data_IF_046799554062
#
_entry.id   IF_046799554062
#
_cell.length_a   1.000
_cell.length_b   1.000
_cell.length_c   1.000
_cell.angle_alpha   90.00
_cell.angle_beta   90.00
_cell.angle_gamma   90.00
#
_symmetry.space_group_name_H-M   'P 1'
#
loop_
_entity.id
_entity.type
_entity.pdbx_description
1 polymer ?
#
# COMPACT_ATOMS: atom_id res chain seq x y z
N UNK A 1 20.59 8.29 13.54
CA UNK A 1 19.64 8.11 14.72
C UNK A 1 18.66 7.68 14.23
N UNK A 2 17.55 6.77 14.83
CA UNK A 2 16.02 6.73 13.93
C UNK A 2 15.29 7.63 13.66
N UNK A 3 15.13 7.55 12.36
CA UNK A 3 14.18 8.51 12.14
C UNK A 3 12.91 7.99 12.42
N UNK A 4 11.76 7.03 12.97
CA UNK A 4 10.83 6.86 13.49
C UNK A 4 11.54 4.48 13.43
N UNK A 5 10.71 4.63 15.20
CA UNK A 5 10.36 3.37 15.53
C UNK A 5 8.99 3.29 15.82
N UNK A 6 8.25 2.07 15.21
CA UNK A 6 6.96 1.58 15.62
C UNK A 6 7.24 0.60 15.98
N UNK A 7 6.20 -0.16 17.34
CA UNK A 7 5.90 -1.43 17.65
C UNK A 7 5.43 -2.06 16.55
N UNK A 8 6.08 -3.35 16.28
CA UNK A 8 5.72 -4.22 14.88
C UNK A 8 4.19 -4.58 15.36
N UNK A 9 3.76 -4.55 16.53
CA UNK A 9 2.24 -4.96 16.53
C UNK A 9 1.47 -3.92 16.02
N UNK A 10 1.78 -2.49 15.72
CA UNK A 10 0.99 -1.52 14.77
C UNK A 10 1.48 -1.73 12.97
N UNK A 11 2.50 -2.63 13.37
CA UNK A 11 2.56 -2.22 11.00
C UNK A 11 1.90 -4.24 11.24
N UNK A 12 0.92 -3.85 9.89
CA UNK A 12 0.17 -4.73 8.92
C UNK A 12 1.68 -5.32 8.34
N UNK A 13 1.95 -6.61 8.57
CA UNK A 13 2.91 -6.87 7.24
C UNK A 13 1.86 -8.05 6.98
N UNK A 14 2.95 -8.39 5.36
CA UNK A 14 1.67 -9.57 4.30
C UNK A 14 1.74 -10.62 5.15
N UNK A 15 3.06 -11.56 5.96
CA UNK A 15 2.35 -12.37 7.02
C UNK A 15 1.01 -12.31 7.72
N UNK A 16 1.62 -11.40 8.38
CA UNK A 16 0.01 -11.19 9.57
C UNK A 16 -1.09 -10.90 8.72
N UNK A 17 -0.97 -10.46 7.45
CA UNK A 17 -2.28 -10.09 6.50
C UNK A 17 -2.56 -11.42 6.32
N UNK A 18 -1.98 -12.45 5.92
CA UNK A 18 -2.15 -13.14 5.35
C UNK A 18 -2.97 -14.18 6.86
N UNK A 19 -2.07 -14.30 7.62
CA UNK A 19 -2.42 -15.00 8.89
C UNK A 19 -4.38 -14.58 9.32
N UNK A 20 -4.41 -13.26 9.21
CA UNK A 20 -6.15 -12.43 9.49
C UNK A 20 -6.93 -13.16 8.18
N UNK A 21 -6.44 -13.00 7.32
CA UNK A 21 -7.20 -13.62 6.17
C UNK A 21 -7.91 -15.34 5.71
N UNK A 22 -6.79 -16.06 6.52
CA UNK A 22 -6.91 -17.56 6.36
C UNK A 22 -6.52 -17.74 4.92
N UNK A 23 -6.41 -19.57 4.91
CA UNK A 23 -5.14 -20.01 3.74
C UNK A 23 -6.52 -19.73 2.67
N UNK A 24 -8.33 -20.18 2.42
CA UNK A 24 -8.41 -19.88 1.35
C UNK A 24 -8.10 -18.66 0.43
N UNK A 25 -8.15 -17.47 1.04
CA UNK A 25 -8.07 -16.19 0.97
C UNK A 25 -6.57 -16.39 -0.01
N UNK A 26 -5.95 -16.41 0.98
CA UNK A 26 -4.21 -16.56 0.50
C UNK A 26 -4.12 -17.48 -0.70
N UNK A 27 -4.53 -18.27 -1.18
CA UNK A 27 -4.58 -19.73 -2.32
C UNK A 27 -5.53 -18.53 -3.49
N UNK A 28 -6.59 -17.95 -3.34
CA UNK A 28 -6.92 -16.99 -4.15
C UNK A 28 -6.53 -16.32 -4.88
N UNK A 29 -5.05 -15.44 -4.22
CA UNK A 29 -4.43 -14.66 -4.32
C UNK A 29 -3.12 -15.04 -5.17
N UNK A 30 -3.00 -16.48 -5.28
CA UNK A 30 -1.41 -16.89 -5.89
C UNK A 30 -1.53 -16.57 -7.06
N UNK A 31 -2.60 -16.42 -8.31
CA UNK A 31 -2.28 -15.83 -9.48
C UNK A 31 -1.53 -14.27 -10.03
N UNK A 32 -1.71 -13.60 -8.55
CA UNK A 32 -1.22 -12.12 -8.62
C UNK A 32 0.13 -12.52 -8.53
N UNK A 33 1.39 -11.80 -9.28
CA UNK A 33 2.49 -11.00 -9.15
C UNK A 33 2.98 -10.94 -7.48
N UNK A 34 3.78 -11.10 -7.38
CA UNK A 34 4.73 -10.97 -5.51
C UNK A 34 4.04 -9.47 -4.63
N UNK A 35 4.03 -8.89 -5.30
CA UNK A 35 4.23 -7.22 -5.01
C UNK A 35 2.51 -6.94 -5.29
N UNK A 36 1.73 -7.20 -6.56
CA UNK A 36 0.31 -7.20 -5.98
C UNK A 36 -0.47 -8.22 -5.59
N UNK A 37 -0.10 -9.46 -4.71
CA UNK A 37 -0.55 -10.18 -3.97
C UNK A 37 -0.22 -9.64 -2.78
N UNK A 38 0.83 -9.31 -2.62
CA UNK A 38 1.22 -8.27 -1.15
C UNK A 38 0.30 -7.18 -0.82
N UNK A 39 0.04 -6.31 -1.83
CA UNK A 39 -1.23 -5.45 -1.75
C UNK A 39 -2.34 -5.39 -1.72
N UNK A 40 -2.80 -6.62 -2.48
CA UNK A 40 -4.36 -7.31 -2.38
C UNK A 40 -4.45 -7.69 -0.91
N UNK A 41 -3.80 -8.41 -0.17
CA UNK A 41 -3.54 -8.92 1.12
C UNK A 41 -3.31 -8.30 1.92
N UNK A 42 -2.40 -7.00 1.89
CA UNK A 42 -3.10 -6.24 3.21
C UNK A 42 -3.96 -5.11 2.98
N UNK A 43 -4.58 -4.50 2.05
CA UNK A 43 -5.57 -3.86 1.46
C UNK A 43 -6.55 -4.79 2.21
N UNK A 44 -7.24 -6.05 1.87
CA UNK A 44 -8.18 -6.84 2.47
C UNK A 44 -8.00 -7.41 4.06
N UNK A 45 -6.82 -7.47 4.59
CA UNK A 45 -6.75 -7.63 6.15
C UNK A 45 -6.94 -6.45 6.44
N UNK A 46 -6.88 -5.29 6.21
CA UNK A 46 -7.17 -3.93 6.52
C UNK A 46 -8.54 -3.79 6.68
N UNK A 47 -9.56 -3.82 5.26
CA UNK A 47 -10.75 -3.84 5.46
C UNK A 47 -11.30 -4.86 5.83
N UNK A 48 -10.85 -5.84 6.21
CA UNK A 48 -11.29 -6.71 7.74
C UNK A 48 -11.35 -6.53 8.84
N UNK A 49 -10.51 -5.64 9.31
CA UNK A 49 -9.70 -5.09 10.81
C UNK A 49 -10.78 -3.68 10.84
N UNK A 50 -11.12 -2.92 9.42
CA UNK A 50 -12.42 -1.93 9.55
C UNK A 50 -13.58 -2.48 10.12
N UNK A 51 -13.96 -3.33 9.46
CA UNK A 51 -15.38 -4.46 9.36
C UNK A 51 -15.60 -4.76 10.87
N UNK A 52 -14.50 -5.19 11.43
CA UNK A 52 -15.12 -6.16 12.83
C UNK A 52 -14.36 -6.02 13.77
N UNK A 53 -12.78 -5.36 13.84
CA UNK A 53 -11.49 -5.56 14.77
C UNK A 53 -11.95 -4.67 16.00
N UNK A 54 -11.07 -4.89 16.70
CA UNK A 54 -10.47 -3.84 18.29
C UNK A 54 -9.22 -3.62 17.93
N UNK A 55 -8.85 -3.00 18.66
CA UNK A 55 -7.48 -2.40 18.98
C UNK A 55 -7.03 -1.19 17.61
N UNK A 56 -5.69 -1.16 17.79
CA UNK A 56 -5.01 -0.05 17.28
C UNK A 56 -5.38 0.14 15.75
N UNK A 57 -5.23 -1.01 14.99
CA UNK A 57 -5.05 -1.26 13.52
C UNK A 57 -6.93 -0.84 13.32
N UNK A 58 -7.64 -1.16 13.93
CA UNK A 58 -9.04 -0.96 13.89
C UNK A 58 -9.13 0.83 13.88
N UNK A 59 -9.00 1.26 14.67
CA UNK A 59 -8.78 3.00 14.83
C UNK A 59 -7.88 3.77 13.78
N UNK A 60 -7.17 3.03 13.33
CA UNK A 60 -6.03 3.43 12.37
C UNK A 60 -6.85 3.37 11.13
N UNK A 61 -7.34 2.08 11.13
CA UNK A 61 -8.72 1.96 9.61
C UNK A 61 -9.63 2.42 9.22
N UNK A 62 -10.20 3.02 10.57
CA UNK A 62 -11.19 4.02 10.55
C UNK A 62 -10.87 5.97 10.36
N UNK A 63 -9.50 5.95 10.38
CA UNK A 63 -9.14 7.43 9.90
C UNK A 63 -9.05 7.64 8.17
N UNK A 64 -8.28 6.35 7.75
CA UNK A 64 -8.60 6.20 6.09
C UNK A 64 -9.54 6.43 5.76
N UNK A 65 -9.10 7.22 4.42
CA UNK A 65 -10.16 8.25 3.61
C UNK A 65 -11.32 6.86 3.08
N UNK A 66 -12.06 7.59 3.23
CA UNK A 66 -13.33 6.48 2.57
C UNK A 66 -13.34 6.24 0.82
N UNK A 67 -13.13 7.13 0.19
CA UNK A 67 -12.58 6.96 -0.97
C UNK A 67 -10.56 7.34 -0.96
N UNK A 68 -9.92 6.64 -2.11
CA UNK A 68 -8.79 7.05 -2.51
C UNK A 68 -8.94 7.11 -3.70
N UNK A 69 -8.66 8.49 -4.35
CA UNK A 69 -8.03 9.10 -5.26
C UNK A 69 -6.76 7.92 -6.19
N UNK A 70 -7.55 6.70 -6.45
CA UNK A 70 -5.91 6.51 -7.63
C UNK A 70 -6.77 5.68 -9.03
N UNK A 71 -6.20 5.64 -10.10
CA UNK A 71 -6.61 5.29 -11.17
C UNK A 71 -7.25 4.08 -10.59
N UNK A 72 -6.29 2.77 -10.45
CA UNK A 72 -6.89 1.64 -10.32
C UNK A 72 -8.68 1.65 -9.92
N UNK A 73 -9.15 2.38 -9.23
CA UNK A 73 -10.57 2.38 -8.47
C UNK A 73 -11.58 2.89 -9.70
N UNK A 74 -10.99 3.78 -10.73
CA UNK A 74 -12.36 4.38 -11.71
C UNK A 74 -12.75 2.76 -12.91
N UNK A 75 -13.58 2.73 -12.91
CA UNK A 75 -14.21 1.70 -13.63
C UNK A 75 -14.07 1.70 -15.27
N UNK A 76 -14.81 3.08 -15.67
CA UNK A 76 -14.37 3.00 -16.72
C UNK A 76 -13.58 4.94 -17.11
N UNK A 77 -12.42 4.28 -17.99
CA UNK A 77 -11.99 5.63 -18.86
C UNK A 77 -11.05 6.55 -18.54
N UNK A 78 -11.47 7.57 -17.74
CA UNK A 78 -10.63 8.75 -17.53
C UNK A 78 -9.30 8.25 -16.82
N UNK A 79 -9.28 7.35 -16.07
CA UNK A 79 -8.16 7.47 -14.98
C UNK A 79 -6.43 6.56 -15.95
N UNK A 80 -7.62 5.63 -16.75
CA UNK A 80 -6.47 4.47 -17.80
C UNK A 80 -6.32 6.10 -18.95
N UNK A 81 -6.95 6.81 -18.98
CA UNK A 81 -6.77 7.81 -19.88
C UNK A 81 -5.53 8.67 -19.40
N UNK A 82 -5.85 9.36 -18.00
CA UNK A 82 -5.16 10.53 -17.52
C UNK A 82 -3.45 9.28 -17.37
N UNK A 83 -3.50 8.09 -16.29
CA UNK A 83 -2.20 7.74 -16.74
C UNK A 83 -1.71 7.53 -18.41
N UNK A 84 -2.24 6.69 -19.48
CA UNK A 84 -1.88 6.90 -20.30
C UNK A 84 -1.25 8.43 -20.80
N UNK A 85 -2.19 9.50 -21.00
CA UNK A 85 -1.90 10.55 -20.94
C UNK A 85 -0.14 11.28 -20.53
N UNK A 86 -0.24 10.85 -18.60
CA UNK A 86 0.45 11.67 -17.99
C UNK A 86 1.68 10.79 -17.24
N UNK A 87 1.32 9.06 -17.01
CA UNK A 87 2.19 8.93 -16.60
C UNK A 87 2.95 7.62 -17.62
N UNK A 88 2.68 7.28 -18.93
CA UNK A 88 3.18 6.76 -19.65
C UNK A 88 3.03 5.31 -20.10
N UNK A 89 3.10 4.21 -20.96
CA UNK A 89 2.71 2.92 -21.12
C UNK A 89 2.93 2.31 -19.91
N UNK A 90 3.93 2.92 -19.39
CA UNK A 90 4.67 1.42 -18.25
C UNK A 90 3.47 1.63 -16.88
N UNK A 91 3.26 2.74 -16.50
CA UNK A 91 1.94 2.79 -15.07
C UNK A 91 1.15 2.30 -15.56
N UNK A 92 0.35 2.50 -16.87
CA UNK A 92 -0.79 1.90 -17.75
C UNK A 92 -0.90 0.63 -17.53
N UNK A 93 0.17 -0.18 -17.89
CA UNK A 93 0.61 -1.85 -17.66
C UNK A 93 0.53 -1.82 -16.21
N UNK A 94 1.01 -1.62 -15.22
CA UNK A 94 1.25 -1.62 -14.04
C UNK A 94 -0.23 -1.60 -13.09
N UNK A 95 -1.15 -0.73 -13.61
CA UNK A 95 -2.44 -0.10 -13.56
C UNK A 95 -3.73 -1.77 -13.69
N UNK A 96 -3.31 -2.17 -15.07
CA UNK A 96 -3.78 -2.95 -15.26
C UNK A 96 -3.67 -4.07 -14.70
N UNK A 97 -2.89 -4.79 -14.81
CA UNK A 97 -1.86 -5.72 -13.78
C UNK A 97 -2.70 -5.63 -12.44
N UNK A 98 -2.67 -4.44 -11.79
CA UNK A 98 -3.39 -4.35 -10.31
C UNK A 98 -4.64 -4.61 -10.23
N UNK A 99 -4.93 -4.49 -11.58
CA UNK A 99 -7.14 -4.51 -11.91
C UNK A 99 -6.98 -6.23 -11.99
N UNK A 100 -5.83 -6.48 -12.98
CA UNK A 100 -6.69 -8.07 -13.07
C UNK A 100 -6.12 -8.86 -11.91
N UNK A 101 -5.32 -8.57 -10.97
CA UNK A 101 -4.80 -9.34 -9.57
C UNK A 101 -6.13 -9.48 -8.53
N UNK A 102 -6.77 -8.19 -8.93
CA UNK A 102 -7.67 -7.51 -7.48
C UNK A 102 -9.22 -8.44 -8.28
N UNK A 103 -9.61 -8.41 -9.84
CA UNK A 103 -10.29 -9.02 -10.49
C UNK A 103 -10.32 -10.97 -10.16
N UNK A 104 -9.28 -10.89 -10.85
CA UNK A 104 -9.20 -12.23 -10.77
C UNK A 104 -9.13 -13.31 -9.38
N UNK A 105 -9.02 -12.24 -8.49
CA UNK A 105 -9.41 -12.95 -7.07
C UNK A 105 -10.47 -12.86 -6.24
N UNK A 106 -11.45 -11.60 -6.63
CA UNK A 106 -12.83 -11.68 -6.70
C UNK A 106 -13.98 -12.37 -7.44
N UNK A 107 -13.05 -13.34 -8.73
CA UNK A 107 -14.10 -14.12 -8.95
C UNK A 107 -13.84 -15.52 -8.75
N UNK A 108 -12.61 -15.78 -7.94
CA UNK A 108 -12.08 -17.06 -7.13
C UNK A 108 -12.88 -17.28 -5.86
N UNK A 109 -13.08 -16.04 -4.98
CA UNK A 109 -13.83 -15.57 -3.71
C UNK A 109 -15.25 -16.00 -4.05
N UNK A 110 -15.66 -15.54 -5.33
CA UNK A 110 -17.69 -14.98 -5.13
C UNK A 110 -17.90 -16.20 -5.14
N UNK A 111 -18.82 -16.11 -3.79
CA UNK A 111 -20.31 -17.26 -3.63
C UNK A 111 -21.21 -16.64 -4.60
N UNK A 112 -21.91 -17.69 -4.87
CA UNK A 112 -23.50 -17.04 -5.53
C UNK A 112 -24.33 -16.17 -5.35
N UNK A 113 -24.18 -15.95 -4.17
CA UNK A 113 -25.13 -14.59 -3.26
C UNK A 113 -23.94 -13.42 -2.53
N UNK A 114 -23.20 -12.80 -3.56
CA UNK A 114 -22.25 -11.89 -2.96
C UNK A 114 -23.11 -10.72 -4.40
N UNK A 115 -23.04 -9.63 -3.54
CA UNK A 115 -23.43 -8.28 -4.26
C UNK A 115 -21.96 -8.14 -5.04
N UNK A 116 -22.06 -7.81 -6.22
CA UNK A 116 -20.80 -7.63 -6.80
C UNK A 116 -20.48 -6.63 -6.60
N UNK A 117 -21.18 -5.18 -6.76
CA UNK A 117 -21.21 -3.73 -6.32
C UNK A 117 -20.33 -3.30 -5.95
N UNK A 118 -20.96 -3.74 -4.37
CA UNK A 118 -20.13 -3.19 -3.08
C UNK A 118 -19.14 -4.65 -2.73
N UNK A 119 -18.64 -5.64 -3.47
CA UNK A 119 -17.59 -6.12 -3.08
C UNK A 119 -16.30 -5.59 -3.87
N UNK A 120 -16.76 -5.23 -5.09
CA UNK A 120 -15.71 -4.41 -6.15
C UNK A 120 -15.42 -3.22 -5.56
N UNK A 121 -16.52 -2.18 -4.83
CA UNK A 121 -16.22 -1.22 -3.95
C UNK A 121 -14.77 -1.25 -3.29
N UNK A 122 -15.46 -1.94 -2.62
CA UNK A 122 -14.30 -2.43 -1.36
C UNK A 122 -13.17 -2.87 -1.46
N UNK A 123 -13.44 -3.89 -2.64
CA UNK A 123 -11.79 -4.23 -3.26
C UNK A 123 -11.06 -3.18 -3.63
N UNK A 124 -11.93 -2.47 -4.65
CA UNK A 124 -10.81 -1.31 -5.21
C UNK A 124 -10.57 -0.93 -3.84
N UNK A 125 -10.93 -0.35 -2.75
CA UNK A 125 -10.63 0.40 -2.00
C UNK A 125 -9.71 -0.28 -1.33
N UNK A 126 -9.84 -1.34 -0.64
CA UNK A 126 -8.67 -2.09 -0.30
C UNK A 126 -7.16 -2.16 -1.03
N UNK A 127 -6.98 -2.36 -2.16
CA UNK A 127 -5.58 -2.43 -2.98
C UNK A 127 -5.45 -0.99 -3.18
N UNK A 128 -6.48 0.36 -3.56
CA UNK A 128 -5.75 1.50 -3.14
C UNK A 128 -5.43 2.21 -2.25
N UNK A 129 -6.44 1.89 -1.18
CA UNK A 129 -5.12 2.17 0.13
C UNK A 129 -4.18 1.31 0.35
N UNK A 130 -3.78 0.29 0.40
CA UNK A 130 -2.48 -0.77 0.21
C UNK A 130 -1.18 0.12 -1.00
N UNK A 131 -1.86 0.23 -1.80
CA UNK A 131 -0.81 0.80 -3.09
C UNK A 131 -0.48 2.21 -2.70
N UNK A 132 -1.75 3.20 -1.89
CA UNK A 132 -1.26 4.14 -1.00
C UNK A 132 -0.51 4.28 -0.04
N UNK A 133 -0.40 3.22 1.03
CA UNK A 133 0.25 3.30 2.06
C UNK A 133 0.96 2.32 2.63
N UNK A 134 1.11 1.71 1.93
CA UNK A 134 2.47 0.58 1.42
C UNK A 134 3.97 1.01 1.40
N UNK A 135 4.49 0.25 2.20
CA UNK A 135 5.82 0.42 1.97
C UNK A 135 6.59 -0.78 1.76
N UNK A 136 7.56 -0.52 0.59
CA UNK A 136 8.43 -1.53 0.37
C UNK A 136 9.60 -1.21 1.36
N UNK A 137 9.87 -2.30 1.59
CA UNK A 137 11.52 -2.38 2.98
C UNK A 137 12.71 -3.00 2.06
N UNK A 138 13.83 -2.67 2.43
CA UNK A 138 15.11 -2.91 1.84
C UNK A 138 15.17 -4.62 1.83
N UNK A 139 14.52 -5.32 2.35
CA UNK A 139 15.06 -6.83 2.26
C UNK A 139 12.90 -7.08 1.31
N UNK A 140 12.73 -6.20 0.86
CA UNK A 140 12.13 -6.33 -0.02
C UNK A 140 10.33 -6.74 0.23
N UNK A 141 10.21 -6.78 1.79
CA UNK A 141 9.07 -7.01 2.28
C UNK A 141 8.17 -5.54 2.00
N UNK A 142 6.45 -5.81 2.05
CA UNK A 142 6.05 -4.99 1.83
C UNK A 142 4.99 -4.95 3.23
N UNK A 143 4.75 -3.39 3.68
CA UNK A 143 4.10 -3.40 5.17
C UNK A 143 3.50 -2.12 5.00
N UNK A 144 1.79 -2.37 5.54
CA UNK A 144 1.33 -0.96 5.60
C UNK A 144 1.87 -0.53 6.93
N UNK A 145 2.07 0.86 7.40
CA UNK A 145 2.55 1.50 8.45
C UNK A 145 1.47 2.45 8.72
N UNK A 146 1.08 2.34 10.02
CA UNK A 146 -0.37 3.19 10.63
C UNK A 146 -0.08 4.31 10.90
N UNK A 147 0.54 5.77 10.51
CA UNK A 147 1.37 6.53 10.28
C UNK A 147 0.64 7.86 9.43
N UNK A 148 -0.40 8.08 9.60
CA UNK A 148 -0.80 9.12 8.17
C UNK A 148 -0.04 10.15 8.74
N UNK A 149 0.49 10.88 10.23
CA UNK A 149 0.94 12.39 10.49
C UNK A 149 2.52 12.15 9.72
N UNK A 150 3.17 10.45 9.80
CA UNK A 150 4.44 10.64 9.28
C UNK A 150 4.69 10.29 7.31
N UNK A 151 3.41 9.81 7.11
CA UNK A 151 3.26 8.95 5.62
C UNK A 151 4.15 9.92 4.76
N UNK A 152 4.13 11.26 4.96
CA UNK A 152 4.85 12.00 3.86
C UNK A 152 6.51 11.98 3.56
N UNK A 153 6.48 11.77 4.90
CA UNK A 153 7.96 11.28 5.29
C UNK A 153 8.07 10.39 4.70
N UNK A 154 7.48 9.05 5.17
CA UNK A 154 7.86 7.27 4.76
C UNK A 154 7.94 7.26 3.42
N UNK A 155 7.04 7.89 2.72
CA UNK A 155 6.44 7.61 1.37
C UNK A 155 8.02 8.57 0.51
N UNK A 156 8.14 9.65 0.70
CA UNK A 156 9.70 10.27 0.70
C UNK A 156 10.62 9.39 0.25
N UNK A 157 10.76 9.02 2.08
CA UNK A 157 11.80 7.79 1.81
C UNK A 157 11.97 6.43 1.20
N UNK A 158 10.58 5.88 0.97
CA UNK A 158 10.48 4.86 -0.05
C UNK A 158 11.15 5.00 -1.36
N UNK A 159 10.74 6.25 -1.92
CA UNK A 159 10.58 6.40 -3.19
C UNK A 159 11.96 7.05 -3.47
N UNK A 160 12.58 7.65 -2.57
CA UNK A 160 13.82 7.92 -2.96
C UNK A 160 15.18 7.47 -2.46
N UNK A 161 15.19 6.35 -1.73
CA UNK A 161 15.91 5.16 -0.91
C UNK A 161 15.98 4.19 -0.77
N UNK A 162 16.22 3.16 -1.58
CA UNK A 162 16.42 2.11 -1.70
C UNK A 162 18.46 2.02 -1.23
N UNK A 163 18.92 3.22 -1.95
CA UNK A 163 20.06 3.24 -2.44
C UNK A 163 20.93 3.67 -0.50
N UNK A 164 20.44 4.17 0.35
CA UNK A 164 20.98 5.22 1.04
C UNK A 164 20.60 4.92 2.93
N UNK A 165 19.49 4.42 2.81
CA UNK A 165 18.91 4.68 3.97
C UNK A 165 18.83 2.94 4.52
N UNK A 166 18.25 2.27 5.10
CA UNK A 166 18.03 1.34 6.15
C UNK A 166 16.55 0.85 6.92
N UNK A 167 15.77 0.20 6.81
CA UNK A 167 14.56 0.03 7.36
C UNK A 167 14.44 -1.64 7.48
N UNK A 168 14.20 -2.36 8.67
CA UNK A 168 14.24 -3.65 8.60
C UNK A 168 12.64 -3.67 10.29
N UNK A 169 12.07 -4.78 10.20
CA UNK A 169 11.30 -5.03 11.01
C UNK A 169 11.73 -6.28 11.86
N UNK A 170 12.17 -5.76 12.76
CA UNK A 170 12.63 -7.08 14.18
C UNK A 170 11.97 -7.63 14.67
N UNK A 171 12.10 -8.39 15.78
CA UNK A 171 11.11 -8.69 16.68
C UNK A 171 10.14 -8.04 17.37
N UNK A 172 10.70 -7.09 17.97
CA UNK A 172 9.84 -5.96 19.15
C UNK A 172 9.25 -4.69 17.87
N UNK A 173 10.27 -4.17 17.02
CA UNK A 173 9.91 -3.02 16.22
C UNK A 173 10.22 -2.96 15.18
N UNK A 174 9.81 -2.06 13.69
CA UNK A 174 9.88 -1.67 12.71
C UNK A 174 10.82 -0.24 12.81
N UNK A 175 11.78 -0.30 12.18
CA UNK A 175 12.81 0.51 12.61
C UNK A 175 13.14 1.39 11.17
N UNK A 176 13.44 2.81 11.14
CA UNK A 176 13.15 3.25 9.98
C UNK A 176 14.33 4.21 10.14
N UNK A 177 15.68 4.36 9.60
CA UNK A 177 17.12 4.88 9.59
C UNK A 177 16.79 5.57 8.57
N UNK A 178 17.02 6.91 8.66
CA UNK A 178 17.43 7.73 7.89
C UNK A 178 19.31 7.20 7.39
N UNK A 179 19.34 7.79 6.17
CA UNK A 179 20.72 7.73 5.77
C UNK A 179 21.36 8.59 6.46
N UNK A 180 22.27 8.44 6.84
CA UNK A 180 23.29 9.82 8.12
C UNK A 180 23.56 10.41 6.32
N UNK A 181 23.17 11.70 6.26
CA UNK A 181 23.93 12.52 4.80
C UNK A 181 25.20 12.49 4.63
N UNK A 182 25.40 12.04 3.59
CA UNK A 182 26.69 11.90 2.66
C UNK A 182 27.83 12.94 2.82
N UNK A 183 28.41 13.41 4.15
CA UNK A 183 28.88 14.40 4.11
C UNK A 183 30.10 14.07 3.41
N UNK A 184 30.03 14.92 2.06
CA UNK A 184 30.61 14.46 1.06
C UNK A 184 29.93 15.45 -0.46
N UNK A 185 30.03 16.42 -0.28
CA UNK A 185 29.92 17.11 -1.69
C UNK A 185 28.98 17.58 -2.44
N UNK A 186 28.17 18.48 -2.84
CA UNK A 186 27.51 18.99 -4.03
C UNK A 186 25.82 19.34 -3.73
N UNK A 187 25.97 20.47 -2.72
CA UNK A 187 24.63 21.47 -3.60
C UNK A 187 22.93 21.00 -3.31
N UNK A 188 22.24 21.87 -1.76
CA UNK A 188 20.88 21.56 -1.71
C UNK A 188 20.42 22.18 -3.01
N UNK A 189 19.51 21.64 -3.99
CA UNK A 189 18.49 22.03 -4.87
C UNK A 189 17.43 22.75 -3.84
N UNK A 190 17.17 23.30 -4.31
CA UNK A 190 16.11 24.02 -3.52
C UNK A 190 14.96 23.44 -4.02
N UNK A 191 13.85 23.47 -2.89
CA UNK A 191 12.15 23.43 -3.13
C UNK A 191 11.86 24.34 -4.10
N UNK A 192 11.51 23.93 -5.62
CA UNK A 192 10.55 24.37 -6.06
C UNK A 192 9.06 25.01 -5.61
N UNK A 193 9.09 25.53 -5.10
CA UNK A 193 7.70 26.72 -4.56
C UNK A 193 6.99 26.57 -5.95
N UNK A 194 6.15 26.16 -6.31
CA UNK A 194 4.70 26.50 -7.32
C UNK A 194 3.53 26.45 -6.12
N UNK A 195 2.90 27.65 -5.64
CA UNK A 195 3.01 29.16 -6.22
C UNK A 195 1.39 28.71 -6.45
N UNK A 196 0.16 28.67 -5.62
CA UNK A 196 -0.95 29.13 -5.98
C UNK A 196 -1.39 30.81 -6.90
N UNK A 197 -2.23 30.13 -7.96
CA UNK A 197 -2.06 31.85 -8.90
C UNK A 197 -3.28 31.41 -9.23
#
# INVERSE_FOLDING_TARGET
AALLRLPRAVVLTTARAAALLGERTVAAAAHCRPHHRALLLLGLALLQVRQGGDGLLHAYAGLLPSKVDVPQCWEDDPGTKVAEAFLGPWAVRELAERRACGWGFFEQIRGPNVRVEDTRARLCWAMATAADRAARLPDGEVVLVPCDFFWPRVKAWTESAPAAGSASVGDAWLEVRSAAAVAGEGTPVAPVSAGFG
#
